data_IF_296163376121
#
_entry.id   IF_296163376121
#
_cell.length_a   1.000
_cell.length_b   1.000
_cell.length_c   1.000
_cell.angle_alpha   90.00
_cell.angle_beta   90.00
_cell.angle_gamma   90.00
#
_symmetry.space_group_name_H-M   'P 1'
#
loop_
_entity.id
_entity.type
_entity.pdbx_description
1 polymer ?
#
# COMPACT_ATOMS: atom_id res chain seq x y z
N UNK A 1 20.07 30.01 -1.54
CA UNK A 1 18.93 29.30 -2.53
C UNK A 1 19.23 27.28 -2.66
N UNK A 2 18.01 26.75 -2.05
CA UNK A 2 17.16 25.84 -2.22
C UNK A 2 17.71 24.71 -2.70
N UNK A 3 18.18 23.62 -2.82
CA UNK A 3 18.47 22.68 -3.53
C UNK A 3 16.99 21.38 -3.20
N UNK A 4 16.23 21.39 -4.06
CA UNK A 4 15.18 20.35 -3.93
C UNK A 4 15.41 19.71 -4.68
N UNK A 5 16.05 18.07 -4.57
CA UNK A 5 16.33 16.80 -5.26
C UNK A 5 14.91 16.41 -5.52
N UNK A 6 14.22 15.94 -6.59
CA UNK A 6 13.09 15.16 -6.73
C UNK A 6 13.59 13.68 -7.91
N UNK A 7 13.00 12.73 -6.52
CA UNK A 7 13.57 11.41 -6.68
C UNK A 7 12.36 10.67 -7.13
N UNK A 8 12.56 10.51 -8.58
CA UNK A 8 11.81 9.68 -9.35
C UNK A 8 11.59 8.50 -8.96
N UNK A 9 10.70 7.78 -8.22
CA UNK A 9 10.65 6.17 -8.11
C UNK A 9 10.20 5.48 -9.40
N UNK A 10 10.66 5.10 -10.66
CA UNK A 10 9.97 4.23 -11.08
C UNK A 10 9.76 2.91 -10.93
N UNK A 11 9.04 2.60 -10.52
CA UNK A 11 8.44 0.92 -10.37
C UNK A 11 7.67 0.68 -11.52
N UNK A 12 8.53 -0.75 -12.25
CA UNK A 12 8.72 -1.36 -13.06
C UNK A 12 7.44 -2.38 -12.65
N UNK A 13 6.00 -2.61 -12.95
CA UNK A 13 4.92 -3.16 -12.94
C UNK A 13 5.77 -4.16 -13.49
N UNK A 14 6.51 -5.76 -13.00
CA UNK A 14 6.53 -6.73 -13.35
C UNK A 14 5.37 -7.74 -11.78
N UNK A 15 4.79 -8.35 -13.07
CA UNK A 15 3.74 -9.30 -12.71
C UNK A 15 5.14 -10.60 -12.42
N UNK A 16 5.39 -10.89 -11.32
CA UNK A 16 6.10 -12.16 -11.20
C UNK A 16 6.92 -12.46 -10.71
N UNK A 17 6.53 -12.62 -9.15
CA UNK A 17 7.56 -12.67 -8.08
C UNK A 17 6.73 -12.37 -6.57
N UNK A 18 5.92 -13.20 -6.07
CA UNK A 18 5.09 -13.27 -4.87
C UNK A 18 6.27 -13.13 -3.75
N UNK A 19 7.79 -13.18 -4.03
CA UNK A 19 8.97 -13.04 -2.77
C UNK A 19 9.64 -11.59 -2.94
N UNK A 20 8.70 -10.99 -4.26
CA UNK A 20 9.45 -9.81 -4.33
C UNK A 20 9.90 -8.70 -2.61
N UNK A 21 11.09 -8.55 -2.18
CA UNK A 21 10.75 -7.82 -1.17
C UNK A 21 11.58 -6.43 -0.75
N UNK A 22 11.53 -5.65 -0.06
CA UNK A 22 11.57 -4.01 -0.06
C UNK A 22 12.25 -3.72 1.10
N UNK A 23 13.40 -2.77 1.36
CA UNK A 23 13.76 -2.23 2.40
C UNK A 23 13.03 -1.05 2.59
N UNK A 24 12.54 -1.13 3.92
CA UNK A 24 12.16 -0.44 5.07
C UNK A 24 12.43 1.03 4.82
N UNK A 25 13.88 1.15 4.50
CA UNK A 25 14.97 2.86 4.48
C UNK A 25 14.14 3.07 3.01
N UNK A 26 13.93 2.97 1.93
CA UNK A 26 13.43 2.79 0.84
C UNK A 26 11.80 3.39 0.62
N UNK A 27 11.12 3.47 1.88
CA UNK A 27 9.81 3.71 1.34
C UNK A 27 9.33 5.12 1.50
N UNK A 28 10.64 6.01 2.28
CA UNK A 28 10.64 7.17 3.07
C UNK A 28 9.58 7.76 4.02
N UNK A 29 9.24 6.58 4.64
CA UNK A 29 8.08 6.46 5.67
C UNK A 29 9.01 6.51 7.34
N UNK A 30 8.83 6.91 8.18
CA UNK A 30 8.98 7.43 9.69
C UNK A 30 9.12 6.21 10.48
N UNK A 31 10.22 5.96 10.67
CA UNK A 31 10.48 4.48 11.58
C UNK A 31 9.27 4.11 12.22
N UNK A 32 8.83 4.60 13.24
CA UNK A 32 7.80 4.59 14.51
C UNK A 32 6.63 4.73 13.84
N UNK A 33 6.38 4.86 12.44
CA UNK A 33 5.09 4.31 11.97
C UNK A 33 5.26 3.34 11.03
N UNK A 34 6.21 3.00 10.34
CA UNK A 34 6.26 1.26 9.92
C UNK A 34 6.34 0.68 11.04
N UNK A 35 7.08 0.50 12.61
CA UNK A 35 6.27 0.01 13.91
C UNK A 35 4.99 -0.15 14.26
N UNK A 36 3.90 1.03 14.16
CA UNK A 36 2.75 1.16 14.26
C UNK A 36 2.04 0.06 13.47
N UNK A 37 2.28 0.48 12.30
CA UNK A 37 1.67 -0.23 11.13
C UNK A 37 2.08 -1.79 11.03
N UNK A 38 3.71 -2.61 11.92
CA UNK A 38 4.03 -3.62 11.93
C UNK A 38 2.89 -4.51 12.99
N UNK A 39 2.69 -3.47 14.67
CA UNK A 39 1.86 -3.83 15.64
C UNK A 39 0.83 -3.85 15.13
N UNK A 40 -0.13 -3.26 14.30
CA UNK A 40 -1.22 -3.61 14.24
C UNK A 40 -1.89 -4.35 13.15
N UNK A 41 -0.32 -5.15 12.67
CA UNK A 41 -0.79 -6.60 11.71
C UNK A 41 -1.21 -5.87 10.15
N UNK A 42 -1.00 -4.35 10.04
CA UNK A 42 -0.89 -3.97 8.18
C UNK A 42 0.10 -4.24 7.24
N UNK A 43 1.31 -4.64 8.03
CA UNK A 43 2.67 -4.98 6.98
C UNK A 43 2.89 -6.06 8.09
N UNK A 44 4.25 -7.29 7.56
CA UNK A 44 4.96 -7.57 8.07
C UNK A 44 6.31 -7.61 7.26
N UNK A 45 7.08 -7.30 8.56
CA UNK A 45 8.35 -6.78 8.63
C UNK A 45 9.31 -7.95 8.89
N UNK A 46 10.06 -8.28 8.03
CA UNK A 46 10.95 -9.52 8.02
C UNK A 46 12.04 -8.74 7.51
N UNK A 47 12.99 -8.69 8.93
CA UNK A 47 14.87 -8.23 8.45
C UNK A 47 14.95 -7.03 8.02
N UNK A 48 13.84 -6.06 8.54
CA UNK A 48 13.84 -4.40 7.94
C UNK A 48 13.33 -4.77 6.15
N UNK A 49 12.68 -6.21 6.00
CA UNK A 49 11.62 -5.59 4.34
C UNK A 49 10.71 -6.11 4.99
N UNK A 50 9.57 -5.22 3.69
CA UNK A 50 8.13 -5.49 3.63
C UNK A 50 8.09 -6.41 1.94
N UNK A 51 6.91 -7.38 2.28
CA UNK A 51 6.81 -7.55 0.49
C UNK A 51 6.00 -6.50 -0.39
N UNK A 52 6.49 -6.29 -1.44
CA UNK A 52 6.28 -5.26 -2.63
C UNK A 52 4.71 -4.47 -2.37
N UNK A 53 3.59 -5.52 -2.38
CA UNK A 53 2.62 -5.58 -2.31
C UNK A 53 1.77 -4.63 -1.37
N UNK A 54 2.70 -4.76 -0.03
CA UNK A 54 2.53 -4.32 1.20
C UNK A 54 3.18 -3.05 1.25
N UNK A 55 3.75 -2.67 0.51
CA UNK A 55 4.71 -1.29 0.09
C UNK A 55 4.02 -0.80 -1.20
N UNK A 56 3.41 -1.17 -1.90
CA UNK A 56 1.95 -0.57 -2.80
C UNK A 56 1.05 -0.03 -1.60
N UNK A 57 0.60 -0.88 -1.08
CA UNK A 57 -0.84 -0.58 -0.52
C UNK A 57 -0.40 0.14 0.61
N UNK A 58 0.59 0.41 1.35
CA UNK A 58 1.28 1.32 2.20
C UNK A 58 1.29 2.76 1.43
N UNK A 59 1.56 2.94 0.29
CA UNK A 59 1.57 4.06 -0.36
C UNK A 59 0.18 4.69 -0.63
N UNK A 60 -0.54 3.98 -1.01
CA UNK A 60 -2.04 3.77 -1.48
C UNK A 60 -2.34 4.54 -0.14
N UNK A 61 -2.47 3.87 0.66
CA UNK A 61 -2.93 4.42 2.43
C UNK A 61 -2.53 5.47 2.80
N UNK A 62 -1.29 5.75 2.58
CA UNK A 62 -0.76 7.20 2.72
C UNK A 62 -0.93 8.62 2.12
N UNK A 63 -1.30 7.94 0.54
CA UNK A 63 -1.96 9.25 -0.13
C UNK A 63 -3.01 9.06 0.25
N UNK A 64 -4.28 8.34 0.58
CA UNK A 64 -5.83 8.09 0.99
C UNK A 64 -5.76 8.82 2.52
N UNK A 65 -4.84 8.65 3.52
CA UNK A 65 -4.74 9.82 4.60
C UNK A 65 -4.58 11.18 4.45
N UNK A 66 -3.54 11.21 3.13
CA UNK A 66 -3.44 12.79 3.09
C UNK A 66 -4.70 13.46 2.50
N UNK A 67 -4.92 12.66 1.64
CA UNK A 67 -6.37 13.11 0.79
C UNK A 67 -7.68 13.87 1.72
N UNK A 68 -8.11 12.77 2.65
CA UNK A 68 -9.13 13.14 3.00
C UNK A 68 -8.72 13.27 4.57
N UNK A 69 -7.83 13.56 5.40
CA UNK A 69 -7.37 14.68 6.50
C UNK A 69 -7.67 13.37 7.53
N UNK A 70 -8.14 11.80 7.56
CA UNK A 70 -7.79 10.78 8.50
C UNK A 70 -6.91 10.43 9.46
N UNK A 71 -6.62 10.04 10.15
CA UNK A 71 -5.63 9.49 10.91
C UNK A 71 -5.00 8.15 10.36
N UNK A 72 -4.30 7.86 10.99
CA UNK A 72 -3.86 6.33 10.62
C UNK A 72 -4.41 5.31 10.58
N UNK A 73 -5.22 5.13 11.90
CA UNK A 73 -6.20 3.89 11.68
C UNK A 73 -7.23 3.81 11.25
N UNK A 74 -8.24 4.99 10.95
CA UNK A 74 -9.59 5.66 9.79
C UNK A 74 -8.32 5.10 8.27
N UNK A 75 -7.14 5.81 8.34
CA UNK A 75 -6.77 5.10 6.80
C UNK A 75 -6.74 3.48 6.25
N UNK A 76 -6.27 2.70 7.32
CA UNK A 76 -6.23 1.53 6.90
C UNK A 76 -7.66 0.79 7.38
N UNK A 77 -8.76 0.96 8.11
CA UNK A 77 -10.06 0.72 7.81
C UNK A 77 -10.93 1.38 6.51
N UNK A 78 -10.14 2.49 5.81
CA UNK A 78 -10.86 2.99 4.45
C UNK A 78 -10.23 2.09 3.95
N UNK A 79 -8.48 1.91 3.71
CA UNK A 79 -8.32 0.82 2.45
C UNK A 79 -8.73 -0.20 2.55
N UNK A 80 -8.89 -1.19 3.87
CA UNK A 80 -9.55 -2.15 4.13
C UNK A 80 -11.08 -2.51 3.14
N UNK A 81 -11.77 -1.34 3.23
CA UNK A 81 -13.30 -1.42 2.84
C UNK A 81 -13.25 -1.32 1.06
N UNK A 82 -11.92 -0.28 0.73
CA UNK A 82 -12.12 -0.09 -0.59
C UNK A 82 -11.49 -1.00 -1.60
N UNK A 83 -10.21 -1.91 -0.86
CA UNK A 83 -9.95 -3.26 -1.08
C UNK A 83 -11.47 -4.55 -1.56
N UNK A 84 -12.28 -4.26 -0.43
CA UNK A 84 -13.56 -5.10 -0.42
C UNK A 84 -14.04 -4.84 -1.94
N UNK A 85 -14.77 -3.28 -1.72
CA UNK A 85 -15.24 -2.36 -2.88
C UNK A 85 -14.81 -3.19 -4.27
N UNK A 86 -13.46 -2.78 -4.06
CA UNK A 86 -12.75 -3.87 -5.55
C UNK A 86 -13.21 -5.00 -5.72
N UNK A 87 -12.77 -5.92 -4.59
CA UNK A 87 -13.32 -7.17 -5.09
C UNK A 87 -14.43 -7.55 -5.31
N UNK A 88 -15.65 -7.03 -4.88
CA UNK A 88 -17.09 -7.00 -5.20
C UNK A 88 -17.44 -6.06 -6.52
N UNK A 89 -17.36 -5.46 -7.04
CA UNK A 89 -17.04 -4.81 -8.28
C UNK A 89 -16.43 -5.89 -9.40
N UNK A 90 -15.37 -6.60 -9.22
CA UNK A 90 -14.98 -7.65 -9.99
C UNK A 90 -15.69 -8.43 -10.14
N UNK A 91 -16.53 -9.27 -9.06
CA UNK A 91 -17.24 -10.08 -9.13
C UNK A 91 -18.40 -10.15 -10.07
N UNK A 92 -18.93 -8.87 -9.69
CA UNK A 92 -20.25 -8.03 -10.01
C UNK A 92 -19.82 -8.72 -12.20
N UNK A 93 -18.32 -8.06 -11.87
CA UNK A 93 -18.26 -8.10 -13.90
C UNK A 93 -18.39 -9.07 -14.28
N UNK A 94 -17.65 -10.11 -13.60
CA UNK A 94 -17.57 -11.70 -13.99
C UNK A 94 -18.68 -12.26 -14.26
N UNK A 95 -19.61 -11.92 -12.95
CA UNK A 95 -21.14 -12.73 -13.18
C UNK A 95 -21.74 -12.18 -14.41
N UNK A 96 -21.68 -10.96 -14.64
CA UNK A 96 -21.99 -10.25 -15.79
C UNK A 96 -21.35 -10.76 -17.21
N UNK A 97 -20.72 -10.95 -17.24
CA UNK A 97 -20.10 -11.38 -18.46
C UNK A 97 -20.28 -13.03 -18.97
N UNK A 98 -20.72 -13.85 -17.23
CA UNK A 98 -21.08 -15.77 -17.79
C UNK A 98 -22.70 -15.26 -18.00
N UNK A 99 -23.40 -14.49 -17.39
CA UNK A 99 -24.83 -13.99 -18.03
C UNK A 99 -24.91 -13.91 -19.59
N UNK A 100 -24.16 -13.59 -20.44
CA UNK A 100 -24.59 -13.02 -21.70
C UNK A 100 -23.97 -14.02 -22.48
#
# INVERSE_FOLDING_TARGET
MQHFYLQIYRHALFAGDEDAWVNLSNLGIHPDMLQQLAEFGVIEVRRGRVPVQQAQRLHRMLRLRQNLGVNLHGAVIIMDLLERIEQLEDEIERLKIIGK
#
